data_IF_095095703301
#
_entry.id   IF_095095703301
#
_cell.length_a   1.000
_cell.length_b   1.000
_cell.length_c   1.000
_cell.angle_alpha   90.00
_cell.angle_beta   90.00
_cell.angle_gamma   90.00
#
_symmetry.space_group_name_H-M   'P 1'
#
loop_
_entity.id
_entity.type
_entity.pdbx_description
1 polymer ?
#
# COMPACT_ATOMS: atom_id res chain seq x y z
N UNK A 1 -21.69 5.89 3.86
CA UNK A 1 -20.60 4.78 2.74
C UNK A 1 -21.01 4.10 1.73
N UNK A 2 -21.15 3.96 0.46
CA UNK A 2 -21.64 3.56 -0.39
C UNK A 2 -21.92 1.73 -0.18
N UNK A 3 -23.22 1.44 -0.38
CA UNK A 3 -23.41 -0.53 0.12
C UNK A 3 -22.79 -1.36 -1.45
N UNK A 4 -23.33 -0.25 -2.50
CA UNK A 4 -22.62 -0.70 -3.69
C UNK A 4 -21.18 -1.55 -3.33
N UNK A 5 -21.11 -2.80 -3.86
CA UNK A 5 -19.65 -3.31 -4.00
C UNK A 5 -18.64 -2.44 -5.10
N UNK A 6 -19.32 -2.75 -6.52
CA UNK A 6 -17.86 -1.80 -7.52
C UNK A 6 -17.61 -0.77 -6.78
N UNK A 7 -18.80 0.29 -6.38
CA UNK A 7 -18.50 1.29 -6.00
C UNK A 7 -17.35 1.78 -4.36
N UNK A 8 -17.31 0.41 -3.60
CA UNK A 8 -16.39 0.21 -2.67
C UNK A 8 -14.97 -0.05 -3.04
N UNK A 9 -14.90 -0.82 -4.01
CA UNK A 9 -13.65 -0.99 -4.67
C UNK A 9 -12.74 0.10 -5.45
N UNK A 10 -13.90 0.73 -6.14
CA UNK A 10 -13.55 1.73 -7.01
C UNK A 10 -12.76 3.24 -5.93
N UNK A 11 -13.98 3.18 -4.70
CA UNK A 11 -13.29 4.12 -3.82
C UNK A 11 -12.21 3.73 -3.06
N UNK A 12 -12.21 2.40 -2.48
CA UNK A 12 -11.01 1.66 -1.99
C UNK A 12 -9.56 2.52 -3.20
N UNK A 13 -9.48 2.04 -4.16
CA UNK A 13 -8.52 2.31 -5.33
C UNK A 13 -8.09 3.68 -5.53
N UNK A 14 -9.14 4.41 -5.19
CA UNK A 14 -9.11 6.09 -5.35
C UNK A 14 -8.53 6.33 -4.04
N UNK A 15 -8.63 6.32 -3.23
CA UNK A 15 -7.74 6.36 -1.93
C UNK A 15 -6.53 6.28 -1.69
N UNK A 16 -6.08 4.76 -1.68
CA UNK A 16 -4.96 4.36 -2.02
C UNK A 16 -3.95 5.03 -3.28
N UNK A 17 -4.42 5.76 -4.44
CA UNK A 17 -3.52 6.12 -5.59
C UNK A 17 -3.10 7.33 -4.01
N UNK A 18 -4.30 8.23 -3.94
CA UNK A 18 -4.34 9.24 -3.23
C UNK A 18 -3.19 10.04 -1.97
N UNK A 19 -3.05 8.32 -1.21
CA UNK A 19 -2.48 7.87 -0.05
C UNK A 19 -0.92 8.06 -1.22
N UNK A 20 -0.51 7.33 -1.84
CA UNK A 20 0.41 6.72 -2.22
C UNK A 20 1.28 8.20 -3.13
N UNK A 21 0.60 8.98 -3.61
CA UNK A 21 1.25 10.38 -4.54
C UNK A 21 1.41 11.16 -3.25
N UNK A 22 1.79 10.67 -2.01
CA UNK A 22 2.33 12.16 -1.15
C UNK A 22 2.75 11.17 -0.61
N UNK A 23 2.96 9.89 -0.35
CA UNK A 23 4.37 8.68 0.21
C UNK A 23 5.71 9.29 -0.24
N UNK A 24 6.63 9.18 0.70
CA UNK A 24 7.96 8.86 -0.02
C UNK A 24 8.16 7.75 -1.23
N UNK A 25 8.19 8.28 -2.54
CA UNK A 25 8.35 7.31 -3.31
C UNK A 25 9.86 6.61 -3.27
N UNK A 26 9.64 5.32 -3.91
CA UNK A 26 11.26 4.74 -4.34
C UNK A 26 11.01 3.16 -3.82
N UNK A 27 12.32 2.31 -4.04
CA UNK A 27 12.16 1.03 -3.69
C UNK A 27 12.44 0.77 -1.78
N UNK A 28 11.83 0.85 -1.02
CA UNK A 28 11.77 0.43 0.00
C UNK A 28 12.56 -0.82 0.34
N UNK A 29 13.50 -0.40 1.20
CA UNK A 29 14.36 -1.88 1.65
C UNK A 29 14.72 -1.58 2.94
N UNK A 30 14.53 -3.30 3.78
CA UNK A 30 15.27 -2.59 5.55
C UNK A 30 16.36 -2.54 5.34
N UNK A 31 16.99 -1.95 6.18
CA UNK A 31 18.42 -1.91 6.35
C UNK A 31 18.78 -1.79 7.66
N UNK A 32 20.08 -2.12 8.35
CA UNK A 32 20.32 -1.99 9.43
C UNK A 32 21.16 -3.30 9.98
N UNK A 33 22.22 -3.15 10.83
CA UNK A 33 22.64 -5.03 11.28
C UNK A 33 21.68 -5.45 12.15
N UNK A 34 22.09 -6.72 12.62
CA UNK A 34 20.90 -7.64 13.80
C UNK A 34 20.77 -6.89 15.38
N UNK A 35 21.96 -6.39 15.43
CA UNK A 35 22.03 -5.23 16.88
C UNK A 35 21.91 -4.47 16.80
N UNK A 36 20.87 -3.70 15.55
CA UNK A 36 20.48 -2.52 15.95
C UNK A 36 18.93 -2.50 15.45
N UNK A 37 18.44 -1.11 15.96
CA UNK A 37 16.82 -1.19 15.50
C UNK A 37 16.60 -0.61 13.98
N UNK A 38 16.39 -1.96 12.91
CA UNK A 38 16.22 -2.15 11.81
C UNK A 38 16.05 -0.98 10.94
N UNK A 39 16.16 -0.12 10.17
CA UNK A 39 15.85 1.02 9.42
C UNK A 39 15.25 0.57 8.41
N UNK A 40 13.92 1.31 7.53
CA UNK A 40 13.49 1.63 6.11
C UNK A 40 13.82 2.63 5.60
N UNK A 41 14.61 2.51 4.65
CA UNK A 41 15.25 3.64 3.41
C UNK A 41 14.75 3.44 2.13
N UNK A 42 14.15 3.94 1.82
CA UNK A 42 13.44 4.44 -0.14
C UNK A 42 15.02 4.87 -0.71
N UNK A 43 15.29 3.93 -1.62
CA UNK A 43 16.42 3.94 -2.80
C UNK A 43 15.76 4.43 -3.97
N UNK A 44 15.80 5.92 -4.76
CA UNK A 44 15.79 6.23 -6.05
C UNK A 44 16.59 5.77 -7.05
N UNK A 45 15.79 6.03 -8.08
CA UNK A 45 16.73 5.63 -9.69
C UNK A 45 17.85 6.85 -9.55
N UNK A 46 17.48 7.72 -9.21
CA UNK A 46 18.87 8.77 -9.31
C UNK A 46 20.28 8.15 -8.37
N UNK A 47 19.78 7.28 -7.71
CA UNK A 47 20.69 6.51 -6.43
C UNK A 47 20.54 7.23 -5.21
N UNK A 48 19.95 8.61 -5.26
CA UNK A 48 19.30 9.05 -3.27
C UNK A 48 19.12 8.15 -2.91
N UNK A 49 18.75 8.59 -1.73
CA UNK A 49 18.40 7.64 -0.28
C UNK A 49 17.82 8.17 0.30
N UNK A 50 16.10 8.04 0.94
CA UNK A 50 15.71 8.61 1.90
C UNK A 50 15.16 7.43 3.25
N UNK A 51 15.37 8.62 5.05
CA UNK A 51 14.81 7.51 5.34
C UNK A 51 13.67 7.37 5.93
N UNK A 52 12.98 6.74 6.01
CA UNK A 52 11.28 5.84 5.62
C UNK A 52 10.92 6.26 7.17
N UNK A 53 11.57 5.08 7.78
CA UNK A 53 10.99 4.40 9.31
C UNK A 53 11.93 3.46 9.98
N UNK A 54 12.03 3.99 11.28
CA UNK A 54 13.11 2.89 11.98
C UNK A 54 11.44 1.64 13.18
N UNK A 55 12.25 0.44 12.45
CA UNK A 55 10.84 -0.52 12.92
C UNK A 55 11.65 -1.77 13.72
N UNK A 56 10.83 -2.60 14.31
CA UNK A 56 11.53 -3.71 14.78
C UNK A 56 11.50 -4.39 13.56
N UNK A 57 12.65 -5.60 13.54
CA UNK A 57 13.01 -6.24 12.39
C UNK A 57 11.76 -6.92 11.58
N UNK A 58 10.61 -7.43 12.68
CA UNK A 58 9.40 -8.28 11.56
C UNK A 58 8.62 -7.22 10.83
N UNK A 59 8.79 -5.98 11.81
CA UNK A 59 8.21 -4.86 11.13
C UNK A 59 8.58 -4.00 9.59
N UNK A 60 10.00 -3.77 9.97
CA UNK A 60 10.21 -2.98 8.77
C UNK A 60 10.16 -4.16 7.47
N UNK A 61 10.18 -5.55 7.32
CA UNK A 61 9.98 -6.47 6.59
C UNK A 61 8.53 -6.23 6.32
N UNK A 62 7.77 -6.16 6.77
CA UNK A 62 6.45 -5.55 6.29
C UNK A 62 6.11 -4.16 5.41
N UNK A 63 6.75 -3.50 6.57
CA UNK A 63 7.02 -2.01 5.76
C UNK A 63 7.38 -1.94 4.25
N UNK A 64 8.25 -2.38 4.34
CA UNK A 64 9.42 -2.31 2.89
C UNK A 64 8.13 -3.32 1.81
N UNK A 65 7.48 -4.50 2.41
CA UNK A 65 6.92 -5.23 1.26
C UNK A 65 5.30 -4.60 0.75
N UNK A 66 4.90 -3.81 2.09
CA UNK A 66 4.10 -3.12 1.77
C UNK A 66 3.81 -1.62 1.44
N UNK A 67 5.02 -1.11 0.89
CA UNK A 67 5.23 0.51 0.49
C UNK A 67 4.24 0.59 -0.66
N UNK A 68 4.52 2.50 -0.80
CA UNK A 68 3.83 2.73 -1.96
C UNK A 68 3.70 2.33 -3.45
N UNK A 69 4.62 1.49 -3.35
CA UNK A 69 5.19 0.66 -4.73
C UNK A 69 3.97 -0.26 -5.17
N UNK A 70 3.42 -0.77 -4.10
CA UNK A 70 2.25 -1.33 -4.54
C UNK A 70 0.60 -0.75 -4.76
N UNK A 71 1.02 0.21 -4.67
CA UNK A 71 -0.75 1.38 -4.34
C UNK A 71 -1.04 1.26 -5.97
N UNK A 72 -0.33 1.53 -6.84
CA UNK A 72 -0.70 1.68 -8.12
C UNK A 72 -1.35 0.38 -8.97
N UNK A 73 -0.61 -1.03 -8.71
CA UNK A 73 -0.95 -2.60 -8.82
C UNK A 73 -2.19 -2.93 -8.61
N UNK A 74 -2.27 -2.31 -7.17
CA UNK A 74 -3.35 -2.63 -5.94
C UNK A 74 -4.80 -2.25 -6.78
N UNK A 75 -4.24 -0.71 -7.13
CA UNK A 75 -5.53 0.13 -7.43
C UNK A 75 -5.85 -0.28 -8.60
N UNK A 76 -5.17 -0.61 -9.49
CA UNK A 76 -5.75 -1.25 -11.03
C UNK A 76 -6.80 -2.72 -10.75
N UNK A 77 -5.66 -3.67 -9.87
CA UNK A 77 -6.90 -4.58 -9.35
C UNK A 77 -8.17 -4.37 -9.43
N UNK A 78 -8.24 -3.81 -8.50
CA UNK A 78 -9.48 -3.22 -7.57
C UNK A 78 -10.46 -2.95 -8.33
N UNK A 79 -10.03 -2.39 -9.61
CA UNK A 79 -10.73 -1.30 -10.84
C UNK A 79 -11.33 -2.12 -11.48
N UNK A 80 -10.37 -3.38 -11.63
CA UNK A 80 -10.62 -4.37 -12.37
C UNK A 80 -11.72 -5.50 -12.18
N UNK A 81 -11.55 -5.89 -10.85
CA UNK A 81 -12.18 -6.58 -9.54
C UNK A 81 -13.95 -6.11 -9.51
N UNK A 82 -13.95 -4.53 -9.98
CA UNK A 82 -14.98 -3.43 -10.16
C UNK A 82 -15.75 -3.67 -11.37
N UNK A 83 -15.17 -4.33 -12.19
CA UNK A 83 -15.89 -4.36 -13.69
C UNK A 83 -16.15 -5.73 -14.01
N UNK A 84 -16.20 -6.54 -13.24
CA UNK A 84 -16.49 -8.20 -13.08
C UNK A 84 -17.91 -8.58 -12.26
N UNK A 85 -19.18 -8.50 -13.02
CA UNK A 85 -20.21 -9.23 -12.29
C UNK A 85 -20.45 -10.91 -12.18
N UNK A 86 -20.69 -11.39 -10.81
CA UNK A 86 -20.87 -10.45 -9.92
C UNK A 86 -19.20 -10.43 -9.15
N UNK A 87 -19.22 -8.75 -8.40
CA UNK A 87 -18.25 -8.78 -7.44
C UNK A 87 -17.82 -9.69 -6.33
N UNK A 88 -16.28 -10.53 -6.86
CA UNK A 88 -16.11 -11.39 -5.48
C UNK A 88 -16.25 -10.76 -3.87
N UNK A 89 -17.10 -11.28 -3.10
CA UNK A 89 -16.68 -11.02 -1.82
C UNK A 89 -15.65 -11.00 -0.97
N UNK A 90 -14.51 -11.29 -1.69
CA UNK A 90 -13.32 -11.31 -0.89
C UNK A 90 -12.68 -9.91 -0.95
N UNK A 91 -12.83 -9.66 -2.54
CA UNK A 91 -12.68 -8.09 -3.16
C UNK A 91 -13.39 -7.09 -2.12
N UNK A 92 -14.40 -7.03 -1.74
CA UNK A 92 -15.78 -6.72 -1.65
C UNK A 92 -15.12 -5.97 0.31
N UNK A 93 -14.68 -7.19 1.25
CA UNK A 93 -13.58 -7.19 2.05
C UNK A 93 -12.72 -6.57 2.39
N UNK A 94 -11.68 -7.11 1.28
CA UNK A 94 -10.35 -6.03 1.33
C UNK A 94 -10.48 -4.75 1.05
N UNK A 95 -11.92 -4.18 -0.24
CA UNK A 95 -12.02 -2.63 -0.16
C UNK A 95 -12.73 -2.30 1.41
N UNK A 96 -13.60 -2.64 2.25
CA UNK A 96 -13.84 -2.83 3.32
C UNK A 96 -12.65 -2.10 4.28
N UNK A 97 -11.81 -3.02 4.52
CA UNK A 97 -10.98 -3.14 5.17
C UNK A 97 -9.58 -2.09 4.93
N UNK A 98 -9.58 -1.57 3.83
CA UNK A 98 -9.22 -0.84 3.39
C UNK A 98 -9.83 0.78 3.32
N UNK A 99 -11.15 1.19 3.32
CA UNK A 99 -11.35 2.21 3.96
C UNK A 99 -11.39 2.51 5.03
N UNK A 100 -11.40 1.99 5.66
CA UNK A 100 -11.62 1.74 7.49
C UNK A 100 -10.32 2.12 7.85
N UNK A 101 -8.95 2.06 7.20
CA UNK A 101 -7.84 2.19 7.32
C UNK A 101 -6.90 3.35 6.79
N UNK A 102 -7.47 3.58 5.55
CA UNK A 102 -7.08 4.92 4.50
C UNK A 102 -7.48 6.10 4.92
N UNK A 103 -6.63 6.92 5.25
CA UNK A 103 -7.34 8.44 5.46
C UNK A 103 -7.88 9.47 4.51
#
# INVERSE_FOLDING_TARGET
MSTDPGELLRTAADRLDALAARTTSGDWRASGLLASRPEVVAHRSDGSTEHVAEARANTAAWIAALSPALAAPLAAWLRAAASVHPVDPAATVLARALLDRLP
#
